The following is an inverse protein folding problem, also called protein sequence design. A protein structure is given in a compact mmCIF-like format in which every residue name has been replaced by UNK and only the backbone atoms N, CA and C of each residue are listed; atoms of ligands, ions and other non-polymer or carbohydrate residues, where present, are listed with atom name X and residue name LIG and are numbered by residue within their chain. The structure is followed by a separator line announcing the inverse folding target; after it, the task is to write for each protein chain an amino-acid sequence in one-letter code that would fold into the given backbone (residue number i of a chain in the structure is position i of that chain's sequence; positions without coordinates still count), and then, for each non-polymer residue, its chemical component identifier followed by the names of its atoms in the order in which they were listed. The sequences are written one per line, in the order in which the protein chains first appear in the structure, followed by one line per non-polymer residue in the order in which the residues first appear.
data_IF_266767577298
#
_entry.id   IF_266767577298
#
_cell.length_a   1.000
_cell.length_b   1.000
_cell.length_c   1.000
_cell.angle_alpha   90.00
_cell.angle_beta   90.00
_cell.angle_gamma   90.00
#
_symmetry.space_group_name_H-M   'P 1'
#
loop_
_entity.id
_entity.type
_entity.pdbx_description
1 polymer ?
#
# COMPACT_ATOMS: atom_id res chain seq x y z
N UNK A 1 33.11 14.71 -11.22
CA UNK A 1 33.85 13.95 -10.01
C UNK A 1 33.64 12.21 -9.02
N UNK A 2 33.92 11.53 -9.35
CA UNK A 2 33.63 10.49 -8.75
C UNK A 2 34.44 10.59 -7.29
N UNK A 3 33.04 11.05 -6.45
CA UNK A 3 33.33 10.73 -4.94
C UNK A 3 33.20 9.41 -4.63
N UNK A 4 34.54 8.46 -4.75
CA UNK A 4 33.98 7.76 -3.43
C UNK A 4 33.79 7.92 -2.28
N UNK A 5 33.10 7.16 -1.77
CA UNK A 5 32.63 6.92 -0.18
C UNK A 5 33.68 5.92 0.34
N UNK A 6 35.06 6.31 0.31
CA UNK A 6 35.86 5.50 0.48
C UNK A 6 35.94 5.11 2.24
N UNK A 7 34.89 5.85 3.45
CA UNK A 7 35.41 6.61 4.23
C UNK A 7 33.78 5.90 5.37
N UNK A 8 32.58 5.49 4.76
CA UNK A 8 31.63 5.16 5.21
C UNK A 8 31.02 6.30 5.67
N UNK A 9 31.49 7.37 5.79
CA UNK A 9 31.12 8.65 6.16
C UNK A 9 30.22 9.85 5.31
N UNK A 10 28.90 9.74 6.03
CA UNK A 10 27.34 9.97 5.13
C UNK A 10 28.21 11.40 5.54
N UNK A 11 28.05 12.40 4.34
CA UNK A 11 27.89 14.21 4.77
C UNK A 11 26.78 14.60 5.19
N UNK A 12 26.69 15.81 5.80
CA UNK A 12 24.77 16.32 6.80
C UNK A 12 24.16 16.67 5.50
N UNK A 13 24.64 16.78 4.03
CA UNK A 13 23.98 16.90 2.86
C UNK A 13 23.13 15.48 2.24
N UNK A 14 23.79 14.25 2.54
CA UNK A 14 23.55 13.22 2.02
C UNK A 14 22.61 12.52 3.15
N UNK A 15 23.08 12.69 4.09
CA UNK A 15 21.76 12.70 5.47
C UNK A 15 20.42 13.03 5.34
N UNK A 16 20.23 14.06 4.97
CA UNK A 16 19.30 15.27 4.53
C UNK A 16 18.70 14.82 3.56
N UNK A 17 19.85 14.11 2.37
CA UNK A 17 18.54 13.54 1.18
C UNK A 17 18.18 11.93 1.22
N UNK A 18 18.64 11.25 2.06
CA UNK A 18 18.68 9.97 2.42
C UNK A 18 17.25 10.04 3.36
N UNK A 19 17.39 11.02 4.47
CA UNK A 19 16.00 11.23 5.09
C UNK A 19 14.83 11.59 4.44
N UNK A 20 14.99 12.52 3.93
CA UNK A 20 13.62 12.81 3.10
C UNK A 20 13.30 11.67 1.94
N UNK A 21 14.52 10.67 1.25
CA UNK A 21 13.89 9.86 0.78
C UNK A 21 12.93 8.52 1.57
N UNK A 22 13.60 8.05 2.92
CA UNK A 22 13.18 7.60 4.25
C UNK A 22 11.62 7.72 4.26
N UNK A 23 11.12 9.28 4.60
CA UNK A 23 10.03 10.08 5.42
C UNK A 23 9.21 9.83 3.94
N UNK A 24 9.32 10.44 2.93
CA UNK A 24 8.35 9.84 1.77
C UNK A 24 7.69 8.48 1.63
N UNK A 25 8.69 7.45 1.82
CA UNK A 25 8.50 5.76 1.57
C UNK A 25 7.85 5.10 2.81
N UNK A 26 8.19 5.56 4.11
CA UNK A 26 7.33 5.14 5.26
C UNK A 26 6.71 5.64 5.22
N UNK A 27 5.97 7.01 4.99
CA UNK A 27 4.73 7.51 4.87
C UNK A 27 3.78 7.10 4.32
N UNK A 28 4.13 5.82 3.33
CA UNK A 28 3.51 5.59 2.37
C UNK A 28 2.25 4.55 2.72
N UNK A 29 0.98 4.39 2.18
CA UNK A 29 0.10 3.71 3.34
C UNK A 29 0.04 2.17 2.87
N UNK A 30 1.38 1.44 1.87
CA UNK A 30 1.40 -0.01 1.86
C UNK A 30 2.17 -0.31 2.64
N UNK A 31 3.37 0.61 3.38
CA UNK A 31 4.47 0.37 4.01
C UNK A 31 3.92 -0.07 5.53
N UNK A 32 4.07 -1.58 6.00
CA UNK A 32 3.93 -1.91 7.85
C UNK A 32 4.77 -1.33 8.71
N UNK A 33 4.33 -0.01 9.40
CA UNK A 33 5.24 1.06 9.82
C UNK A 33 5.39 0.54 11.18
N UNK A 34 6.29 -0.10 11.28
CA UNK A 34 6.95 -0.24 12.88
C UNK A 34 8.29 -0.11 13.42
N UNK A 35 9.05 -0.38 14.35
CA UNK A 35 10.15 0.06 14.50
C UNK A 35 11.08 -0.69 13.98
N UNK A 36 11.00 -2.15 14.23
CA UNK A 36 11.92 -2.95 13.24
C UNK A 36 11.94 -2.87 11.60
N UNK A 37 10.64 -2.65 11.43
CA UNK A 37 10.86 -2.29 9.36
C UNK A 37 11.18 -0.82 9.30
N UNK A 38 11.34 0.24 9.95
CA UNK A 38 11.86 1.37 9.86
C UNK A 38 13.04 0.69 9.64
N UNK A 39 13.57 0.68 10.90
CA UNK A 39 15.44 0.42 11.16
C UNK A 39 15.43 -0.47 10.07
N UNK A 40 15.18 -1.82 9.81
CA UNK A 40 15.46 -3.03 8.30
C UNK A 40 15.73 -1.55 7.35
N UNK A 41 14.45 -0.75 6.81
CA UNK A 41 14.25 0.06 5.72
C UNK A 41 15.81 1.13 5.50
N UNK A 42 15.69 1.76 6.54
CA UNK A 42 16.80 2.26 6.74
C UNK A 42 18.32 2.32 6.81
N UNK A 43 18.48 0.69 6.86
CA UNK A 43 19.91 0.02 6.50
C UNK A 43 19.87 -0.43 5.73
N UNK A 44 18.25 -0.71 4.78
CA UNK A 44 18.83 -0.63 3.43
C UNK A 44 18.76 0.30 2.66
N UNK A 45 18.61 1.32 2.54
CA UNK A 45 18.24 2.71 1.82
C UNK A 45 19.84 3.49 1.60
N UNK A 46 21.19 2.91 3.76
CA UNK A 46 21.87 3.31 3.18
C UNK A 46 23.04 2.61 2.58
N UNK A 47 22.48 1.07 2.31
CA UNK A 47 23.59 0.16 1.49
C UNK A 47 23.11 0.68 0.01
N UNK A 48 22.01 1.26 -0.32
CA UNK A 48 21.58 1.02 -1.39
C UNK A 48 22.30 2.47 -2.41
N UNK A 49 22.46 3.60 -1.09
CA UNK A 49 23.26 4.80 -1.42
C UNK A 49 24.72 4.38 -1.29
N UNK A 50 25.37 3.45 -0.75
CA UNK A 50 26.64 2.84 -0.36
C UNK A 50 27.18 2.21 -1.77
N UNK A 51 25.95 1.22 -2.36
CA UNK A 51 26.58 0.62 -3.30
C UNK A 51 27.04 1.76 -4.90
N UNK A 52 26.72 2.92 -4.63
CA UNK A 52 27.18 4.00 -5.88
C UNK A 52 25.66 4.75 -6.09
N UNK A 53 24.15 4.30 -5.99
CA UNK A 53 23.22 4.92 -6.15
C UNK A 53 23.11 6.13 -5.55
N UNK A 54 23.79 6.99 -6.09
CA UNK A 54 23.62 9.02 -5.62
C UNK A 54 23.02 9.31 -6.25
N UNK A 55 22.11 9.32 -7.71
CA UNK A 55 21.17 9.64 -8.11
C UNK A 55 19.39 9.91 -6.95
N UNK A 56 19.14 10.71 -6.67
CA UNK A 56 18.04 11.11 -5.79
C UNK A 56 16.65 10.25 -6.38
N UNK A 57 16.87 10.60 -7.43
CA UNK A 57 15.21 9.85 -8.19
C UNK A 57 15.51 8.03 -8.48
N UNK A 58 16.68 7.83 -8.82
CA UNK A 58 16.91 6.18 -9.18
C UNK A 58 17.07 5.80 -8.11
N UNK A 59 18.18 6.24 -6.57
CA UNK A 59 17.85 5.71 -5.66
C UNK A 59 16.78 5.45 -4.88
N UNK A 60 15.34 6.89 -4.74
CA UNK A 60 13.49 6.59 -4.64
C UNK A 60 12.96 5.28 -5.05
N UNK A 61 13.28 5.24 -6.75
CA UNK A 61 12.48 4.33 -7.40
C UNK A 61 12.73 3.17 -6.85
N UNK A 62 14.50 2.71 -6.48
CA UNK A 62 15.06 1.49 -5.99
C UNK A 62 14.47 1.09 -4.80
N UNK A 63 14.74 2.11 -3.88
CA UNK A 63 14.35 1.89 -2.56
C UNK A 63 13.05 1.77 -2.34
N UNK A 64 11.61 2.34 -3.24
CA UNK A 64 10.36 1.87 -3.48
C UNK A 64 10.32 0.76 -3.04
N UNK A 65 10.63 0.11 -4.72
CA UNK A 65 10.93 -1.35 -5.32
C UNK A 65 11.05 -2.41 -4.48
N UNK A 66 12.36 -2.23 -3.92
CA UNK A 66 12.78 -2.94 -2.56
C UNK A 66 11.51 -3.04 -1.67
N UNK A 67 11.16 -1.87 -0.89
CA UNK A 67 10.41 -1.19 0.49
C UNK A 67 8.96 -2.40 -0.30
N UNK A 68 8.54 -1.96 -0.91
CA UNK A 68 7.16 -2.88 -1.14
C UNK A 68 7.38 -4.39 -1.41
N UNK A 69 8.19 -5.06 -2.07
CA UNK A 69 8.34 -6.36 -1.79
C UNK A 69 9.10 -7.06 -0.18
N UNK A 70 9.29 -5.76 0.62
CA UNK A 70 9.57 -6.41 1.55
C UNK A 70 8.84 -6.16 3.01
N UNK A 71 8.17 -4.83 3.32
CA UNK A 71 7.73 -4.24 3.84
C UNK A 71 6.30 -3.61 3.58
N UNK A 72 5.86 -4.02 2.26
CA UNK A 72 4.54 -3.69 1.99
C UNK A 72 3.68 -5.17 2.59
N UNK A 73 2.70 -4.25 2.96
CA UNK A 73 1.47 -4.89 3.25
C UNK A 73 0.43 -5.24 1.62
N UNK A 74 -0.37 -5.99 1.25
CA UNK A 74 -1.43 -5.96 0.31
C UNK A 74 -2.38 -4.54 0.63
N UNK A 75 -1.93 -3.62 -0.34
CA UNK A 75 -3.30 -2.86 0.28
C UNK A 75 -4.74 -3.43 -0.41
N UNK A 76 -5.68 -3.34 1.13
CA UNK A 76 -7.15 -2.98 0.71
C UNK A 76 -7.22 -2.51 -1.04
N UNK A 77 -7.71 -2.92 -1.67
CA UNK A 77 -8.15 -2.37 -2.70
C UNK A 77 -9.18 -1.37 -2.70
N UNK A 78 -8.84 -0.18 -2.56
CA UNK A 78 -10.02 0.91 -3.27
C UNK A 78 -11.21 0.13 -3.80
N UNK A 79 -12.27 0.10 -3.46
CA UNK A 79 -13.13 -0.46 -4.06
C UNK A 79 -13.96 0.60 -5.29
N UNK A 80 -14.11 -0.16 -6.65
CA UNK A 80 -14.56 1.03 -7.60
C UNK A 80 -15.81 1.37 -7.09
N UNK A 81 -16.16 2.53 -7.79
CA UNK A 81 -17.07 3.34 -7.77
C UNK A 81 -18.39 2.20 -7.85
N UNK A 82 -18.31 0.91 -8.87
CA UNK A 82 -19.30 -0.04 -9.18
C UNK A 82 -19.25 -0.86 -8.14
N UNK A 83 -18.27 -1.10 -7.42
CA UNK A 83 -18.10 -2.18 -6.55
C UNK A 83 -18.87 -1.57 -4.96
N UNK A 84 -18.80 0.38 -5.33
CA UNK A 84 -19.53 0.62 -4.01
C UNK A 84 -20.65 0.24 -3.97
N UNK A 85 -21.14 0.75 -5.40
CA UNK A 85 -22.62 0.77 -5.61
C UNK A 85 -23.21 -0.23 -5.34
N UNK A 86 -22.77 -2.26 -5.98
CA UNK A 86 -23.38 -3.43 -5.48
C UNK A 86 -23.30 -2.95 -4.54
N UNK A 87 -22.26 -2.98 -3.65
CA UNK A 87 -22.24 -3.30 -2.13
C UNK A 87 -23.31 -2.59 -1.24
N UNK A 88 -24.13 -1.28 -1.88
CA UNK A 88 -25.25 -0.51 -1.25
C UNK A 88 -26.55 -1.09 -1.66
N UNK A 89 -26.69 -1.36 -3.40
CA UNK A 89 -27.45 -2.36 -3.31
C UNK A 89 -27.78 -3.47 -2.76
N UNK A 90 -26.88 -4.20 -2.29
CA UNK A 90 -26.83 -5.41 -1.18
C UNK A 90 -27.51 -4.86 0.01
N UNK A 91 -27.09 -3.80 0.69
CA UNK A 91 -27.60 -3.87 2.00
C UNK A 91 -28.59 -3.32 1.91
N UNK A 92 -29.38 -2.61 0.76
CA UNK A 92 -30.85 -2.37 0.79
C UNK A 92 -31.61 -3.41 0.24
N UNK A 93 -31.50 -4.32 0.02
CA UNK A 93 -31.81 -5.30 -0.48
C UNK A 93 -32.23 -6.61 0.34
N UNK A 94 -30.99 -6.56 1.57
CA UNK A 94 -31.14 -7.10 2.74
C UNK A 94 -32.02 -6.59 4.06
N UNK A 95 -31.80 -5.25 4.12
CA UNK A 95 -32.67 -4.80 4.88
C UNK A 95 -34.10 -4.57 4.38
N UNK A 96 -34.28 -5.14 3.32
CA UNK A 96 -35.81 -5.68 2.30
C UNK A 96 -36.26 -7.10 2.65
N UNK A 97 -35.08 -7.90 3.03
CA UNK A 97 -35.43 -9.28 3.16
C UNK A 97 -35.80 -9.75 1.50
N UNK A 98 -34.78 -9.61 0.64
CA UNK A 98 -35.27 -9.67 -0.83
C UNK A 98 -33.88 -10.73 -0.94
N UNK A 99 -33.53 -11.84 -0.10
CA UNK A 99 -33.30 -12.88 0.41
C UNK A 99 -33.00 -13.72 -1.32
N UNK A 100 -34.16 -13.79 -1.56
CA UNK A 100 -35.01 -14.81 -2.47
C UNK A 100 -34.68 -14.34 -4.17
N UNK A 101 -34.17 -13.18 -4.23
CA UNK A 101 -33.82 -12.33 -5.60
C UNK A 101 -32.38 -12.73 -5.84
N UNK A 102 -32.02 -13.83 -6.75
CA UNK A 102 -30.57 -14.08 -7.07
C UNK A 102 -29.41 -12.10 -6.96
N UNK A 103 -28.54 -12.95 -7.10
CA UNK A 103 -27.33 -11.66 -7.32
C UNK A 103 -27.45 -11.12 -8.85
N UNK A 104 -27.46 -10.04 -8.80
CA UNK A 104 -27.76 -9.49 -10.33
C UNK A 104 -26.72 -9.15 -11.22
N UNK A 105 -25.49 -9.47 -10.69
CA UNK A 105 -24.33 -9.32 -11.27
C UNK A 105 -23.28 -10.67 -11.32
N UNK A 106 -22.66 -10.96 -12.48
CA UNK A 106 -22.20 -11.61 -12.76
C UNK A 106 -21.49 -12.44 -11.61
N UNK A 107 -21.77 -14.31 -11.86
CA UNK A 107 -21.12 -14.85 -10.33
C UNK A 107 -19.60 -15.01 -10.57
N UNK A 108 -18.55 -14.80 -9.54
CA UNK A 108 -17.55 -14.82 -9.44
C UNK A 108 -16.83 -13.44 -9.99
N UNK A 109 -17.91 -12.34 -10.31
CA UNK A 109 -17.62 -10.93 -10.40
C UNK A 109 -16.95 -10.66 -9.03
N UNK A 110 -16.46 -9.32 -8.63
CA UNK A 110 -16.16 -8.50 -7.42
C UNK A 110 -17.30 -7.44 -7.42
N UNK A 111 -18.12 -7.84 -8.18
CA UNK A 111 -19.47 -6.74 -7.75
C UNK A 111 -20.36 -7.58 -7.50
N UNK A 112 -20.80 -8.71 -7.68
CA UNK A 112 -21.37 -10.20 -7.20
C UNK A 112 -20.95 -10.08 -5.69
N UNK A 113 -19.25 -10.52 -5.61
CA UNK A 113 -19.25 -10.25 -4.14
C UNK A 113 -19.55 -9.06 -3.23
N UNK A 114 -19.59 -8.03 -3.78
CA UNK A 114 -19.35 -6.67 -3.07
C UNK A 114 -21.22 -6.56 -2.95
N UNK A 115 -22.02 -6.98 -3.59
CA UNK A 115 -23.34 -6.94 -3.65
C UNK A 115 -23.48 -8.14 -2.31
N UNK A 116 -23.10 -9.34 -2.22
CA UNK A 116 -23.66 -10.02 -1.18
C UNK A 116 -22.80 -10.04 0.47
N UNK A 117 -21.52 -9.11 0.38
CA UNK A 117 -21.40 -8.78 1.85
C UNK A 117 -22.26 -7.54 2.23
N UNK A 118 -22.44 -6.65 1.25
CA UNK A 118 -23.79 -5.67 1.40
C UNK A 118 -25.37 -6.56 1.91
N UNK A 119 -25.41 -7.47 1.21
CA UNK A 119 -26.93 -8.30 1.88
C UNK A 119 -26.30 -8.56 3.30
N UNK A 120 -25.62 -9.04 3.23
CA UNK A 120 -25.28 -9.91 4.70
C UNK A 120 -25.20 -8.67 5.81
N UNK A 121 -24.79 -7.82 5.63
CA UNK A 121 -24.62 -6.85 6.47
C UNK A 121 -25.58 -5.87 6.51
N UNK A 122 -26.28 -5.88 6.04
CA UNK A 122 -27.76 -5.09 5.68
C UNK A 122 -28.75 -5.63 6.63
N UNK A 123 -28.58 -7.49 6.79
CA UNK A 123 -29.16 -8.08 7.67
C UNK A 123 -29.00 -7.86 8.98
N UNK A 124 -27.72 -7.58 9.01
CA UNK A 124 -27.32 -7.39 10.75
C UNK A 124 -28.11 -6.05 11.38
N UNK A 125 -28.26 -5.29 10.36
CA UNK A 125 -29.07 -3.77 10.86
C UNK A 125 -29.95 -2.93 11.30
N UNK A 126 -30.86 -4.87 11.50
CA UNK A 126 -32.56 -5.36 11.71
C UNK A 126 -32.31 -5.62 13.24
#
# INVERSE_FOLDING_TARGET
MRRYLIECVLQPEEIDNLQKIFDVIIAQPWFVLNDVNREMFAVDLIKLYQSGIVDCNVLRDLATSRAIRRFGREMPRTPSENERKAYEQGIAAGRRHLNDRPNPYPENSTLAAAYENGLLDGQKLQ
#
